data_IF_033452170190
#
_entry.id   IF_033452170190
#
_cell.length_a   1.000
_cell.length_b   1.000
_cell.length_c   1.000
_cell.angle_alpha   90.00
_cell.angle_beta   90.00
_cell.angle_gamma   90.00
#
_symmetry.space_group_name_H-M   'P 1'
#
loop_
_entity.id
_entity.type
_entity.pdbx_description
1 polymer ?
#
# COMPACT_ATOMS: atom_id res chain seq x y z
N UNK A 1 4.73 10.59 8.58
CA UNK A 1 3.36 10.72 8.72
C UNK A 1 2.55 12.17 8.69
N UNK A 2 1.78 12.51 8.25
CA UNK A 2 1.16 13.81 7.77
C UNK A 2 0.73 14.24 8.81
N UNK A 3 1.05 16.18 9.23
CA UNK A 3 0.34 16.38 10.11
C UNK A 3 -1.55 16.25 10.28
N UNK A 4 -1.87 16.63 8.73
CA UNK A 4 -3.54 16.68 8.61
C UNK A 4 -3.90 15.15 7.55
N UNK A 5 -5.24 14.89 7.91
CA UNK A 5 -5.59 13.88 7.60
C UNK A 5 -5.43 13.81 5.69
N UNK A 6 -5.42 12.74 4.79
CA UNK A 6 -5.40 13.04 3.82
C UNK A 6 -6.84 12.12 3.09
N UNK A 7 -7.76 13.34 2.76
CA UNK A 7 -9.28 13.54 2.19
C UNK A 7 -9.57 12.23 1.29
N UNK A 8 -8.70 11.41 0.73
CA UNK A 8 -8.63 9.97 -0.37
C UNK A 8 -8.26 9.23 0.23
N UNK A 9 -7.75 9.12 1.75
CA UNK A 9 -7.90 7.70 2.60
C UNK A 9 -8.96 7.85 3.29
N UNK A 10 -9.47 9.31 3.86
CA UNK A 10 -10.53 9.19 4.89
C UNK A 10 -12.05 9.05 3.99
N UNK A 11 -12.15 8.95 2.50
CA UNK A 11 -12.85 8.71 1.65
C UNK A 11 -12.73 6.77 1.24
N UNK A 12 -12.06 6.59 1.19
CA UNK A 12 -11.38 4.92 1.46
C UNK A 12 -11.62 4.41 2.59
N UNK A 13 -11.35 5.00 4.09
CA UNK A 13 -11.39 4.38 5.41
C UNK A 13 -13.13 4.19 5.72
N UNK A 14 -13.98 5.52 5.11
CA UNK A 14 -15.54 5.51 5.56
C UNK A 14 -16.62 4.29 5.01
N UNK A 15 -15.58 3.99 3.61
CA UNK A 15 -16.32 2.80 2.91
C UNK A 15 -15.81 1.48 4.03
N UNK A 16 -15.03 1.22 4.25
CA UNK A 16 -14.16 0.18 5.05
C UNK A 16 -15.25 -0.51 6.55
N UNK A 17 -15.74 0.85 6.96
CA UNK A 17 -16.27 0.63 8.18
C UNK A 17 -17.33 -0.08 7.90
N UNK A 18 -17.42 -0.66 9.03
CA UNK A 18 -18.82 -2.39 9.00
C UNK A 18 -18.40 -3.05 8.23
N UNK A 19 -17.63 -3.18 7.24
CA UNK A 19 -16.93 -4.36 6.56
C UNK A 19 -16.56 -5.54 7.44
N UNK A 20 -17.07 -6.87 6.84
CA UNK A 20 -16.69 -7.58 7.73
C UNK A 20 -15.59 -8.95 7.04
N UNK A 21 -14.81 -9.59 7.10
CA UNK A 21 -14.13 -10.80 6.38
C UNK A 21 -14.97 -11.28 5.47
N UNK A 22 -14.53 -11.57 4.14
CA UNK A 22 -14.67 -12.41 2.90
C UNK A 22 -16.21 -10.82 2.32
N UNK A 23 -17.04 -10.46 2.81
CA UNK A 23 -17.21 -9.22 2.69
C UNK A 23 -17.03 -8.34 1.59
N UNK A 24 -17.71 -8.13 0.62
CA UNK A 24 -17.29 -7.09 -0.30
C UNK A 24 -18.51 -5.91 -0.33
N UNK A 25 -18.04 -5.02 -0.30
CA UNK A 25 -18.71 -3.56 -0.37
C UNK A 25 -18.12 -2.80 -1.80
N UNK A 26 -18.80 -2.29 -2.98
CA UNK A 26 -19.33 -1.04 -3.37
C UNK A 26 -18.13 -0.04 -3.06
N UNK A 27 -17.65 0.30 -3.33
CA UNK A 27 -16.68 2.29 -3.37
C UNK A 27 -17.75 3.27 -3.29
N UNK A 28 -18.50 3.82 -3.01
CA UNK A 28 -19.32 5.08 -3.14
C UNK A 28 -18.80 6.73 -2.40
N UNK A 29 -18.69 7.67 -3.38
CA UNK A 29 -18.49 7.48 -4.15
C UNK A 29 -17.31 7.11 -5.12
N UNK A 30 -17.12 7.09 -6.77
CA UNK A 30 -16.29 6.27 -7.29
C UNK A 30 -14.73 7.64 -6.85
N UNK A 31 -13.62 6.50 -5.97
CA UNK A 31 -11.80 7.47 -6.21
C UNK A 31 -11.53 6.58 -7.40
N UNK A 32 -11.00 7.95 -7.81
CA UNK A 32 -9.84 7.81 -9.17
C UNK A 32 -8.84 6.76 -8.30
N UNK A 33 -8.04 5.80 -9.19
CA UNK A 33 -7.14 5.20 -8.37
C UNK A 33 -5.71 6.18 -8.81
N UNK A 34 -5.52 7.38 -9.72
CA UNK A 34 -4.33 7.96 -9.43
C UNK A 34 -4.77 9.07 -8.08
N UNK A 35 -5.64 9.12 -7.70
CA UNK A 35 -5.78 10.15 -6.65
C UNK A 35 -4.85 9.65 -5.24
N UNK A 36 -4.50 8.41 -5.38
CA UNK A 36 -3.72 7.46 -4.34
C UNK A 36 -1.90 7.52 -4.55
N UNK A 37 -1.77 8.15 -5.96
CA UNK A 37 -0.10 8.67 -6.11
C UNK A 37 0.39 9.85 -5.79
N UNK A 38 0.94 9.76 -5.92
CA UNK A 38 2.19 11.43 -5.47
C UNK A 38 2.29 11.72 -6.55
N UNK A 39 2.67 13.12 -6.66
CA UNK A 39 2.10 14.26 -7.71
C UNK A 39 3.18 14.32 -8.94
N UNK A 40 4.67 13.85 -7.77
CA UNK A 40 5.82 13.27 -9.01
C UNK A 40 5.82 12.05 -9.20
N UNK A 41 5.07 11.47 -10.33
CA UNK A 41 5.43 10.21 -10.95
C UNK A 41 6.92 9.81 -11.81
N UNK A 42 7.91 10.72 -11.78
CA UNK A 42 9.02 11.14 -12.69
C UNK A 42 10.09 10.06 -11.91
N UNK A 43 9.96 10.53 -10.42
CA UNK A 43 11.00 9.85 -9.72
C UNK A 43 10.71 8.62 -8.70
N UNK A 44 11.35 7.41 -9.45
CA UNK A 44 10.73 5.87 -9.21
C UNK A 44 12.41 5.17 -9.29
N UNK A 45 12.34 4.33 -8.59
CA UNK A 45 13.56 3.26 -8.40
C UNK A 45 12.42 1.68 -8.75
N UNK A 46 13.71 0.84 -9.40
CA UNK A 46 12.91 -0.15 -10.34
C UNK A 46 14.06 -1.13 -10.48
N UNK A 47 13.16 -2.53 -10.11
CA UNK A 47 14.23 -3.71 -10.32
C UNK A 47 13.29 -4.92 -10.44
N UNK A 48 14.00 -6.12 -10.88
CA UNK A 48 13.30 -7.24 -10.91
C UNK A 48 12.81 -8.04 -9.60
N UNK A 49 12.02 -8.76 -9.26
CA UNK A 49 12.11 -9.12 -7.94
C UNK A 49 10.95 -10.30 -8.18
N UNK A 50 10.29 -10.65 -6.51
CA UNK A 50 9.17 -11.57 -6.85
C UNK A 50 7.61 -10.89 -5.81
N UNK A 51 6.87 -11.99 -6.27
CA UNK A 51 5.40 -11.71 -5.84
C UNK A 51 6.14 -11.37 -3.90
N UNK A 52 4.76 -11.08 -3.27
CA UNK A 52 5.48 -10.91 -1.44
C UNK A 52 4.78 -11.36 -0.75
N UNK A 53 4.07 -12.45 -1.16
CA UNK A 53 3.25 -13.30 -1.13
C UNK A 53 3.31 -14.55 -1.39
N UNK A 54 2.73 -15.65 -1.34
CA UNK A 54 2.96 -16.97 -2.15
C UNK A 54 2.61 -17.60 -3.14
N UNK A 55 2.82 -17.89 -4.01
CA UNK A 55 4.04 -19.05 -4.00
C UNK A 55 5.55 -18.10 -4.30
N UNK A 56 6.10 -16.87 -4.04
CA UNK A 56 7.00 -15.67 -4.12
C UNK A 56 7.14 -15.65 -5.41
N UNK A 57 6.62 -15.86 -6.82
CA UNK A 57 7.25 -16.02 -7.74
C UNK A 57 8.11 -15.03 -7.88
N UNK A 58 9.37 -15.11 -9.08
CA UNK A 58 10.48 -13.85 -9.40
C UNK A 58 9.96 -13.80 -10.68
N UNK A 59 8.73 -13.06 -10.65
CA UNK A 59 7.35 -12.93 -12.20
C UNK A 59 7.39 -11.13 -11.87
N UNK A 60 7.86 -10.53 -11.10
CA UNK A 60 7.54 -8.96 -11.34
C UNK A 60 8.62 -7.89 -11.30
N UNK A 61 8.75 -6.92 -12.32
CA UNK A 61 9.09 -5.64 -12.19
C UNK A 61 8.58 -4.41 -11.01
N UNK A 62 9.56 -4.51 -9.77
CA UNK A 62 9.00 -3.24 -8.93
C UNK A 62 9.64 -1.91 -9.68
N UNK A 63 8.39 -1.20 -9.34
CA UNK A 63 8.29 0.33 -9.56
C UNK A 63 8.25 0.98 -8.09
N UNK A 64 9.25 1.43 -7.13
CA UNK A 64 8.19 1.81 -6.59
C UNK A 64 9.28 3.55 -5.97
N UNK A 65 7.95 4.43 -6.51
CA UNK A 65 7.72 5.83 -6.56
C UNK A 65 8.97 6.62 -5.07
N UNK A 66 9.68 7.83 -5.61
CA UNK A 66 10.55 8.34 -4.04
C UNK A 66 9.67 8.85 -3.52
N UNK A 67 8.27 9.50 -4.24
CA UNK A 67 7.62 10.42 -2.79
C UNK A 67 6.82 9.35 -2.59
N UNK A 68 6.61 9.77 -1.01
CA UNK A 68 5.56 8.94 -0.21
C UNK A 68 4.29 9.31 -0.27
N UNK A 69 3.12 9.02 -0.37
CA UNK A 69 1.83 10.00 0.27
C UNK A 69 1.39 9.62 1.74
N UNK A 70 1.93 10.62 2.19
CA UNK A 70 0.97 10.96 3.77
C UNK A 70 -0.51 10.59 4.07
N UNK A 71 -0.46 9.70 5.00
CA UNK A 71 -1.37 9.82 5.80
C UNK A 71 -1.14 10.27 7.52
N UNK A 72 -2.33 10.85 8.19
CA UNK A 72 -2.34 10.90 9.52
C UNK A 72 -2.65 9.98 10.24
N UNK A 73 -1.78 10.03 11.76
CA UNK A 73 -1.85 8.60 12.97
C UNK A 73 -2.70 7.88 12.92
N UNK A 74 -4.46 8.65 13.07
CA UNK A 74 -5.64 8.54 13.22
C UNK A 74 -6.20 7.25 12.29
N UNK A 75 -5.79 7.89 10.51
CA UNK A 75 -6.14 7.31 9.41
C UNK A 75 -5.09 5.75 9.38
N UNK A 76 -4.08 5.83 9.73
CA UNK A 76 -3.15 4.50 9.76
C UNK A 76 -3.65 3.38 11.08
N UNK A 77 -3.81 4.54 12.34
CA UNK A 77 -4.99 3.35 13.00
C UNK A 77 -5.72 2.66 12.84
N UNK A 78 -6.96 3.39 12.05
CA UNK A 78 -8.10 2.62 11.28
C UNK A 78 -7.70 1.99 10.30
N UNK A 79 -7.42 1.63 9.64
CA UNK A 79 -6.63 1.27 8.20
C UNK A 79 -6.32 -0.27 9.22
N UNK A 80 -5.45 -0.28 10.69
CA UNK A 80 -4.86 -1.60 10.98
C UNK A 80 -5.93 -2.18 11.69
N UNK A 81 -7.31 -1.85 11.83
CA UNK A 81 -8.48 -1.69 12.58
C UNK A 81 -9.05 -2.89 11.81
N UNK A 82 -8.82 -2.73 10.32
CA UNK A 82 -10.12 -3.15 9.17
C UNK A 82 -9.53 -4.81 9.41
N UNK A 83 -8.74 -5.35 9.93
CA UNK A 83 -8.59 -7.03 10.00
C UNK A 83 -8.74 -7.48 11.92
N UNK A 84 -9.26 -6.36 12.49
CA UNK A 84 -9.56 -6.69 13.93
C UNK A 84 -11.09 -7.22 14.18
N UNK A 85 -10.73 -8.48 14.57
CA UNK A 85 -11.89 -9.96 15.08
C UNK A 85 -11.74 -10.54 14.11
N UNK A 86 -10.79 -10.73 12.60
CA UNK A 86 -10.57 -12.02 11.73
C UNK A 86 -10.25 -12.62 12.19
N UNK A 87 -10.52 -13.98 12.30
CA UNK A 87 -9.99 -15.17 13.19
C UNK A 87 -9.09 -15.70 11.70
N UNK A 88 -8.91 -15.40 9.92
CA UNK A 88 -8.44 -16.25 9.36
C UNK A 88 -7.19 -15.32 9.15
N UNK A 89 -7.53 -14.05 8.86
CA UNK A 89 -6.90 -12.86 8.91
C UNK A 89 -5.78 -12.15 9.69
N UNK A 90 -5.41 -12.53 11.25
CA UNK A 90 -5.35 -12.13 12.33
C UNK A 90 -4.27 -11.25 12.39
N UNK A 91 -3.26 -10.87 11.63
CA UNK A 91 -2.29 -9.92 11.27
C UNK A 91 -2.48 -8.59 11.10
N UNK A 92 -2.45 -7.30 11.72
CA UNK A 92 -2.50 -6.29 11.39
C UNK A 92 -1.18 -5.83 10.60
N UNK A 93 0.20 -7.23 11.08
CA UNK A 93 1.33 -6.88 9.99
C UNK A 93 1.16 -7.88 8.60
N UNK A 94 0.52 -7.23 7.85
CA UNK A 94 0.30 -7.93 6.15
C UNK A 94 1.25 -7.46 5.29
N UNK A 95 2.61 -7.40 6.25
CA UNK A 95 3.86 -7.25 5.18
C UNK A 95 5.01 -8.54 5.03
N UNK A 96 5.62 -8.72 4.11
CA UNK A 96 6.75 -9.38 4.12
C UNK A 96 7.94 -8.83 4.56
N UNK A 97 8.77 -9.36 5.41
CA UNK A 97 10.30 -9.03 5.82
C UNK A 97 10.93 -8.70 4.92
N UNK A 98 12.47 -7.78 4.58
CA UNK A 98 13.31 -7.23 4.00
C UNK A 98 13.52 -8.34 3.30
N UNK A 99 14.16 -8.79 2.01
CA UNK A 99 14.80 -10.04 1.85
C UNK A 99 16.36 -9.61 0.97
N UNK A 100 17.12 -10.16 0.99
CA UNK A 100 18.68 -9.24 0.52
C UNK A 100 18.44 -9.35 -0.27
N UNK A 101 19.82 -8.38 -0.84
CA UNK A 101 19.44 -7.97 -2.57
C UNK A 101 20.23 -8.25 -3.40
N UNK A 102 21.30 -9.22 -2.81
CA UNK A 102 21.82 -10.29 -3.77
C UNK A 102 22.81 -9.58 -4.27
N UNK A 103 22.77 -10.26 -5.94
CA UNK A 103 23.23 -9.55 -6.88
C UNK A 103 22.13 -8.84 -7.64
N UNK A 104 21.27 -7.94 -7.22
CA UNK A 104 20.20 -7.33 -7.97
C UNK A 104 20.66 -6.10 -7.95
N UNK A 105 20.54 -5.50 -9.10
CA UNK A 105 20.57 -4.24 -9.36
C UNK A 105 19.90 -3.49 -9.34
N UNK A 106 19.03 -2.37 -8.70
CA UNK A 106 18.60 -1.11 -8.44
C UNK A 106 18.00 -0.20 -9.50
N UNK A 107 17.45 0.34 -10.42
CA UNK A 107 17.86 1.55 -11.22
C UNK A 107 16.62 2.68 -10.75
N UNK A 108 17.26 4.21 -11.00
CA UNK A 108 16.33 5.09 -10.54
C UNK A 108 16.38 5.53 -11.52
N UNK A 109 14.96 6.55 -11.97
CA UNK A 109 14.81 7.39 -13.06
C UNK A 109 15.04 8.41 -13.39
N UNK A 110 15.83 9.18 -11.99
CA UNK A 110 16.00 10.64 -11.70
C UNK A 110 18.08 10.11 -12.06
N UNK A 111 18.56 10.97 -11.56
CA UNK A 111 20.05 11.06 -11.13
C UNK A 111 20.33 10.30 -9.71
N UNK A 112 20.14 9.20 -9.84
CA UNK A 112 21.71 8.85 -8.58
C UNK A 112 22.71 9.41 -8.52
#
# INVERSE_FOLDING_TARGET
LGKDGNPIFERLLNNLVGLKAGEKKSVNPVIKLSEFLPRNLSKYYTYPGSLTTPPCSECVTWIILDEPILISQNQLDRMRKVHEGCSICGRTDNYRPICPIGKRQIFCSFSC
#
